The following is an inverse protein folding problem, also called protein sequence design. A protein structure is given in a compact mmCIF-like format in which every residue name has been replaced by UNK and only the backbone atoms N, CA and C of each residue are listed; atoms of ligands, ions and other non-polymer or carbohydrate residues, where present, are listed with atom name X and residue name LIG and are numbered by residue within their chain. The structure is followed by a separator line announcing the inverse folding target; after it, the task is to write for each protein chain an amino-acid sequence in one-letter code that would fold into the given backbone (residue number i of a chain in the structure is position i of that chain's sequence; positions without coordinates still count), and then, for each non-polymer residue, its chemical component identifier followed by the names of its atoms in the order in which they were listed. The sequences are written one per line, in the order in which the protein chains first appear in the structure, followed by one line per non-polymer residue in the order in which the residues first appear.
data_IF_020172166756
#
_entry.id   IF_020172166756
#
_cell.length_a   1.000
_cell.length_b   1.000
_cell.length_c   1.000
_cell.angle_alpha   90.00
_cell.angle_beta   90.00
_cell.angle_gamma   90.00
#
_symmetry.space_group_name_H-M   'P 1'
#
loop_
_entity.id
_entity.type
_entity.pdbx_description
1 polymer ?
#
# COMPACT_ATOMS: atom_id res chain seq x y z
N UNK A 1 5.37 -22.11 12.54
CA UNK A 1 4.28 -20.86 13.26
C UNK A 1 2.99 -22.12 12.59
N UNK A 2 2.20 -21.94 13.24
CA UNK A 2 0.85 -22.80 12.95
C UNK A 2 -0.03 -21.89 11.93
N UNK A 3 -0.93 -22.46 11.24
CA UNK A 3 -1.45 -21.48 10.03
C UNK A 3 -2.65 -20.56 10.54
N UNK A 4 -2.87 -20.41 11.94
CA UNK A 4 -3.78 -19.82 12.43
C UNK A 4 -2.81 -18.68 12.85
N UNK A 5 -1.89 -18.20 12.55
CA UNK A 5 -0.78 -17.32 13.25
C UNK A 5 0.17 -16.06 11.79
N UNK A 6 -0.10 -16.79 11.17
CA UNK A 6 0.30 -15.98 9.90
C UNK A 6 -0.76 -14.32 9.77
N UNK A 7 -1.70 -14.23 10.18
CA UNK A 7 -2.61 -13.07 10.07
C UNK A 7 -3.33 -12.81 11.50
N UNK A 8 -3.69 -11.40 11.99
CA UNK A 8 -4.12 -10.93 13.19
C UNK A 8 -5.21 -9.72 12.64
N UNK A 9 -6.20 -10.11 13.44
CA UNK A 9 -7.18 -9.09 13.67
C UNK A 9 -7.07 -7.57 14.18
N UNK A 10 -6.89 -6.53 13.31
CA UNK A 10 -6.32 -5.27 13.26
C UNK A 10 -7.94 -4.35 13.96
N UNK A 11 -8.52 -4.69 13.33
CA UNK A 11 -10.06 -4.05 13.59
C UNK A 11 -10.89 -4.69 13.70
N UNK A 12 -11.97 -3.98 14.12
CA UNK A 12 -13.22 -5.31 13.76
C UNK A 12 -13.63 -6.06 12.49
N UNK A 13 -13.37 -5.05 11.61
CA UNK A 13 -14.02 -5.37 9.76
C UNK A 13 -12.16 -5.30 9.26
N UNK A 14 -10.62 -5.74 10.25
CA UNK A 14 -9.75 -5.85 8.83
C UNK A 14 -8.64 -6.78 9.47
N UNK A 15 -8.65 -7.42 8.79
CA UNK A 15 -8.19 -8.48 9.37
C UNK A 15 -6.21 -8.52 8.03
N UNK A 16 -5.41 -8.25 8.45
CA UNK A 16 -4.13 -8.19 7.87
C UNK A 16 -2.78 -9.41 8.04
N UNK A 17 -2.25 -9.41 7.38
CA UNK A 17 -1.01 -10.51 7.50
C UNK A 17 -0.38 -9.80 8.72
N UNK A 18 0.57 -10.63 9.67
CA UNK A 18 1.38 -10.30 10.69
C UNK A 18 2.83 -9.91 10.14
N UNK A 19 3.07 -10.39 8.66
CA UNK A 19 4.61 -10.11 8.21
C UNK A 19 3.70 -9.31 6.90
N UNK A 20 4.38 -8.02 6.57
CA UNK A 20 3.95 -7.44 5.46
C UNK A 20 4.82 -7.03 4.44
N UNK A 21 4.32 -6.47 2.90
CA UNK A 21 4.97 -6.62 2.03
C UNK A 21 5.40 -4.87 1.76
N UNK A 22 6.59 -4.73 2.52
CA UNK A 22 7.17 -3.97 2.77
C UNK A 22 7.78 -2.42 0.98
N UNK A 23 6.85 -1.65 0.72
CA UNK A 23 7.41 -1.14 -0.71
C UNK A 23 8.55 -0.35 -0.89
N UNK A 24 9.20 0.02 0.27
CA UNK A 24 10.45 1.35 0.41
C UNK A 24 11.59 1.06 -0.44
N UNK A 25 11.63 -0.04 -1.12
CA UNK A 25 13.05 -0.84 -2.08
C UNK A 25 12.46 -0.13 -3.44
N UNK A 26 11.62 -0.92 -3.45
CA UNK A 26 10.72 0.22 -5.29
C UNK A 26 11.34 1.33 -4.89
N UNK A 27 11.42 2.53 -4.58
CA UNK A 27 11.60 4.08 -4.55
C UNK A 27 12.67 4.40 -4.97
N UNK A 28 13.35 3.59 -5.83
CA UNK A 28 14.93 3.89 -6.51
C UNK A 28 15.64 4.27 -5.67
N UNK A 29 16.03 3.84 -4.12
CA UNK A 29 17.04 3.79 -3.63
C UNK A 29 18.30 2.89 -3.43
N UNK A 30 17.87 2.11 -4.05
CA UNK A 30 18.08 0.56 -4.04
C UNK A 30 18.64 0.25 -5.47
N UNK A 31 18.34 1.28 -6.32
CA UNK A 31 18.56 1.17 -8.03
C UNK A 31 17.35 0.54 -8.97
N UNK A 32 18.03 0.90 -10.26
CA UNK A 32 16.63 1.05 -11.29
C UNK A 32 15.88 -0.49 -11.24
N UNK A 33 14.24 -0.93 -10.60
CA UNK A 33 13.46 -1.69 -10.89
C UNK A 33 12.72 -1.64 -11.79
N UNK A 34 12.59 -2.66 -12.76
CA UNK A 34 12.15 -3.32 -13.79
C UNK A 34 10.50 -3.38 -13.32
N UNK A 35 9.70 -2.59 -13.87
CA UNK A 35 8.06 -2.59 -13.32
C UNK A 35 7.34 -4.05 -13.83
N UNK A 36 7.91 -4.72 -14.83
CA UNK A 36 7.13 -5.53 -15.10
C UNK A 36 8.26 -6.91 -13.88
N UNK A 37 9.15 -7.01 -13.43
CA UNK A 37 9.45 -8.02 -12.86
C UNK A 37 9.41 -7.48 -11.12
N UNK A 38 9.22 -6.12 -10.85
CA UNK A 38 8.26 -6.23 -9.78
C UNK A 38 6.72 -6.75 -9.33
N UNK A 39 6.00 -6.60 -10.53
CA UNK A 39 4.73 -7.02 -10.55
C UNK A 39 4.60 -8.15 -10.39
N UNK A 40 5.16 -9.27 -11.36
CA UNK A 40 5.60 -10.27 -11.27
C UNK A 40 6.21 -10.95 -10.15
N UNK A 41 6.79 -10.54 -9.72
CA UNK A 41 7.21 -10.50 -7.90
C UNK A 41 6.15 -10.54 -7.09
N UNK A 42 5.15 -9.43 -7.09
CA UNK A 42 4.02 -9.77 -6.42
C UNK A 42 3.15 -10.22 -6.10
N UNK A 43 2.85 -11.03 -7.36
CA UNK A 43 1.82 -12.24 -8.00
C UNK A 43 2.85 -13.44 -6.85
N UNK A 44 4.08 -13.45 -6.97
CA UNK A 44 4.65 -14.55 -6.24
C UNK A 44 4.37 -14.57 -4.96
N UNK A 45 4.23 -13.21 -3.89
CA UNK A 45 4.41 -12.67 -2.64
C UNK A 45 3.06 -13.42 -2.50
N UNK A 46 1.41 -13.01 -3.31
CA UNK A 46 0.50 -13.19 -2.78
C UNK A 46 0.30 -14.65 -3.05
N UNK A 47 0.77 -15.30 -4.07
CA UNK A 47 0.04 -16.42 -4.11
C UNK A 47 1.40 -17.37 -2.97
N UNK A 48 1.96 -17.13 -2.25
CA UNK A 48 2.50 -17.04 -1.17
C UNK A 48 1.89 -17.44 0.04
N UNK A 49 0.41 -16.21 0.42
CA UNK A 49 0.17 -15.44 1.14
C UNK A 49 0.64 -14.50 1.49
N UNK A 50 0.87 -13.65 1.53
CA UNK A 50 1.47 -12.61 1.61
C UNK A 50 0.45 -11.49 1.11
N UNK A 51 -0.46 -11.17 1.60
CA UNK A 51 -1.83 -10.49 0.79
C UNK A 51 -1.54 -9.29 1.40
N UNK A 52 -0.87 -8.50 2.38
CA UNK A 52 -0.65 -7.19 2.90
C UNK A 52 0.36 -6.10 2.67
N UNK A 53 0.04 -4.88 2.19
CA UNK A 53 0.79 -4.62 1.17
C UNK A 53 1.22 -3.32 2.09
N UNK A 54 2.44 -2.84 2.22
CA UNK A 54 2.61 -1.31 2.77
C UNK A 54 3.55 -0.16 2.08
N UNK A 55 2.97 0.66 1.70
CA UNK A 55 3.60 1.73 1.51
C UNK A 55 3.13 3.22 1.64
N UNK A 56 3.64 4.26 0.58
CA UNK A 56 3.82 5.37 1.10
C UNK A 56 3.41 6.69 -0.42
N UNK A 57 2.77 7.19 0.04
CA UNK A 57 2.56 8.61 -0.95
C UNK A 57 3.91 9.03 -1.95
N UNK A 58 4.74 8.94 -0.90
CA UNK A 58 6.32 9.71 -1.17
C UNK A 58 7.05 7.88 -1.53
N UNK A 59 6.90 7.22 -1.86
CA UNK A 59 7.60 5.67 -2.42
C UNK A 59 7.12 5.45 -3.68
N UNK A 60 6.88 6.40 -4.32
CA UNK A 60 7.22 6.36 -5.80
C UNK A 60 8.11 5.58 -7.29
N UNK A 61 7.34 4.48 -7.46
CA UNK A 61 6.26 4.18 -7.90
C UNK A 61 5.78 3.01 -7.37
N UNK A 62 5.56 2.75 -6.00
CA UNK A 62 5.32 1.98 -4.88
C UNK A 62 3.27 1.74 -5.53
N UNK A 63 3.20 3.10 -5.19
CA UNK A 63 2.03 2.86 -4.86
C UNK A 63 0.90 2.38 -6.61
N UNK A 64 1.46 3.04 -7.70
CA UNK A 64 1.02 2.87 -9.07
C UNK A 64 1.95 1.29 -9.37
N UNK A 65 2.62 0.27 -8.70
CA UNK A 65 3.11 -1.10 -9.20
C UNK A 65 2.13 -1.68 -7.95
N UNK A 66 1.79 -1.11 -7.11
CA UNK A 66 0.15 -2.01 -6.31
C UNK A 66 -0.81 -1.48 -7.17
N UNK A 67 -1.25 -0.67 -7.91
CA UNK A 67 -2.05 -0.57 -8.69
C UNK A 67 -2.29 -1.34 -9.35
N UNK A 68 -1.28 -1.65 -10.48
CA UNK A 68 -1.10 -2.35 -11.90
C UNK A 68 -1.32 -3.79 -11.77
N UNK A 69 -0.69 -4.09 -10.54
CA UNK A 69 -1.07 -5.49 -9.84
C UNK A 69 -2.79 -6.13 -9.40
N UNK A 70 -2.85 -5.05 -9.12
CA UNK A 70 -4.80 -5.13 -8.18
C UNK A 70 -5.13 -5.08 -10.17
N UNK A 71 -5.18 -4.73 -10.34
CA UNK A 71 -5.73 -4.56 -12.03
C UNK A 71 -5.24 -5.85 -12.85
N UNK A 72 -4.48 -6.05 -12.93
CA UNK A 72 -3.79 -7.70 -13.74
C UNK A 72 -4.14 -8.47 -12.37
N UNK A 73 -4.51 -8.65 -10.94
CA UNK A 73 -5.06 -9.71 -10.63
C UNK A 73 -6.53 -9.80 -10.72
N UNK A 74 -7.22 -8.53 -10.55
CA UNK A 74 -8.66 -8.58 -11.19
C UNK A 74 -9.21 -9.19 -12.35
N UNK A 75 -8.39 -8.98 -13.60
CA UNK A 75 -8.65 -9.39 -14.69
C UNK A 75 -8.15 -10.61 -14.37
N UNK A 76 -7.09 -11.03 -14.20
CA UNK A 76 -6.68 -12.79 -14.68
C UNK A 76 -7.49 -14.04 -13.27
N UNK A 77 -7.78 -13.67 -12.20
CA UNK A 77 -8.25 -14.02 -10.74
C UNK A 77 -10.02 -13.87 -10.14
N UNK A 78 -10.32 -12.32 -10.72
CA UNK A 78 -11.70 -12.05 -10.43
C UNK A 78 -11.60 -10.89 -9.28
N UNK A 79 -12.79 -10.44 -8.93
CA UNK A 79 -13.00 -9.75 -7.66
C UNK A 79 -12.62 -10.38 -6.80
N UNK A 80 -12.79 -11.49 -6.30
CA UNK A 80 -12.85 -12.18 -4.81
C UNK A 80 -11.15 -12.27 -4.23
N UNK A 81 -10.64 -12.76 -5.22
CA UNK A 81 -9.19 -12.92 -5.40
C UNK A 81 -8.69 -11.75 -4.78
N UNK A 82 -8.61 -10.48 -5.62
CA UNK A 82 -8.62 -9.03 -5.25
C UNK A 82 -8.75 -8.67 -4.26
N UNK A 83 -10.01 -9.09 -3.64
CA UNK A 83 -10.50 -8.26 -2.20
C UNK A 83 -9.78 -9.40 -1.00
N UNK A 84 -8.95 -10.15 -1.01
CA UNK A 84 -8.05 -10.69 -0.41
C UNK A 84 -6.77 -9.76 -0.02
N UNK A 85 -7.10 -8.97 -0.91
CA UNK A 85 -5.49 -7.98 -0.99
C UNK A 85 -5.64 -6.64 -0.07
N UNK A 86 -4.49 -6.31 0.88
CA UNK A 86 -5.24 -5.07 1.99
C UNK A 86 -3.92 -3.71 1.31
N UNK A 87 -4.22 -2.81 1.22
CA UNK A 87 -3.84 -1.15 0.78
C UNK A 87 -3.27 -0.74 2.45
N UNK A 88 -2.07 -0.89 2.93
CA UNK A 88 -1.98 0.76 3.57
C UNK A 88 -0.76 0.91 3.19
N UNK A 89 -0.91 2.83 3.52
CA UNK A 89 -0.24 3.58 3.08
C UNK A 89 -0.01 4.25 4.13
N UNK A 90 1.12 5.71 3.67
CA UNK A 90 1.10 6.70 4.78
C UNK A 90 1.07 7.98 4.04
N UNK A 91 0.30 8.89 4.37
CA UNK A 91 0.62 10.23 4.04
C UNK A 91 1.55 11.12 4.50
N UNK A 92 2.83 11.37 3.79
CA UNK A 92 4.04 11.86 4.10
C UNK A 92 4.08 13.27 3.65
N UNK A 93 2.94 14.56 4.05
CA UNK A 93 2.87 16.06 3.83
C UNK A 93 4.16 16.19 3.91
N UNK A 94 4.39 17.79 2.71
CA UNK A 94 4.94 18.70 3.16
C UNK A 94 4.88 19.43 4.46
N UNK A 95 6.02 19.86 5.07
CA UNK A 95 5.71 21.08 6.12
C UNK A 95 4.96 22.55 5.73
N UNK A 96 3.87 22.44 6.73
CA UNK A 96 2.61 24.05 6.06
C UNK A 96 1.02 23.71 6.70
N UNK A 97 0.31 24.62 6.63
CA UNK A 97 -1.12 24.65 7.29
C UNK A 97 -1.81 23.04 7.00
N UNK A 98 -1.96 22.02 7.91
CA UNK A 98 -3.09 21.07 7.09
C UNK A 98 -4.17 21.44 7.17
N UNK A 99 -4.84 21.11 6.15
CA UNK A 99 -6.21 21.29 5.96
C UNK A 99 -7.25 20.16 5.85
N UNK A 100 -8.34 20.50 5.73
CA UNK A 100 -9.45 19.20 5.28
C UNK A 100 -8.64 18.96 3.85
N UNK A 101 -9.17 20.12 3.17
CA UNK A 101 -8.40 20.13 1.63
C UNK A 101 -7.50 19.75 0.98
N UNK A 102 -6.32 19.77 1.57
CA UNK A 102 -5.08 19.04 1.47
C UNK A 102 -5.43 17.64 1.37
N UNK A 103 -5.36 16.91 2.86
CA UNK A 103 -5.51 16.52 3.10
C UNK A 103 -6.50 14.79 2.11
N UNK A 104 -7.45 15.53 1.81
CA UNK A 104 -8.47 14.23 0.87
C UNK A 104 -7.72 14.54 -0.62
N UNK A 105 -7.38 15.83 -0.98
CA UNK A 105 -6.45 15.45 -2.31
C UNK A 105 -5.21 14.44 -2.86
N UNK A 106 -4.59 14.28 -1.09
CA UNK A 106 -3.41 13.45 -1.03
C UNK A 106 -3.73 11.79 -1.08
N UNK A 107 -5.48 11.73 -0.56
CA UNK A 107 -5.70 10.43 0.11
C UNK A 107 -6.60 9.85 -1.48
N UNK A 108 -7.31 11.19 -2.17
CA UNK A 108 -7.95 10.61 -3.62
C UNK A 108 -6.71 10.47 -4.44
N UNK A 109 -5.75 11.02 -4.51
CA UNK A 109 -4.70 10.53 -5.36
C UNK A 109 -4.18 8.79 -5.24
N UNK A 110 -3.76 8.98 -3.85
CA UNK A 110 -3.40 7.19 -3.67
C UNK A 110 -4.61 6.30 -3.78
N UNK A 111 -5.62 6.76 -3.72
CA UNK A 111 -6.56 5.79 -4.26
C UNK A 111 -7.13 5.45 -5.34
N UNK A 112 -6.34 6.42 -6.08
CA UNK A 112 -6.36 6.36 -7.72
C UNK A 112 -5.20 5.80 -8.31
N UNK A 113 -4.12 5.99 -7.80
CA UNK A 113 -2.57 5.47 -7.98
C UNK A 113 -2.96 3.86 -7.44
N UNK A 114 -3.56 3.11 -5.70
CA UNK A 114 -3.46 2.14 -5.61
C UNK A 114 -4.81 0.63 -6.28
N UNK A 115 -5.76 2.11 -6.81
CA UNK A 115 -6.54 1.35 -7.85
C UNK A 115 -7.37 0.40 -7.16
N UNK A 116 -7.80 1.31 -5.46
CA UNK A 116 -8.78 0.77 -4.57
C UNK A 116 -9.81 1.63 -4.40
N UNK A 117 -11.11 1.41 -3.58
CA UNK A 117 -11.73 2.06 -3.52
C UNK A 117 -12.21 2.71 -1.88
N UNK A 118 -11.15 2.19 -1.27
CA UNK A 118 -10.57 2.37 0.22
C UNK A 118 -9.56 1.85 0.77
N UNK A 119 -8.48 3.12 1.24
CA UNK A 119 -7.15 2.45 1.98
C UNK A 119 -7.78 1.66 3.32
N UNK A 120 -7.27 0.96 3.42
CA UNK A 120 -7.28 -0.33 4.71
C UNK A 120 -7.02 -0.18 5.96
N UNK A 121 -5.59 0.90 5.82
CA UNK A 121 -4.79 1.60 7.09
C UNK A 121 -4.59 2.81 6.22
N UNK A 122 -4.42 3.73 6.64
CA UNK A 122 -3.36 5.02 6.50
C UNK A 122 -2.94 5.82 7.57
N UNK A 123 -1.67 5.77 7.63
CA UNK A 123 -0.74 6.43 8.48
C UNK A 123 -0.36 7.83 8.17
N UNK A 124 -0.77 8.67 9.00
CA UNK A 124 -0.29 10.32 9.21
C UNK A 124 1.67 10.22 9.07
N UNK A 125 1.92 10.67 8.53
CA UNK A 125 3.44 10.67 8.87
C UNK A 125 4.24 12.07 8.55
N UNK A 126 4.29 12.89 9.93
CA UNK A 126 4.98 13.88 10.15
C UNK A 126 6.78 13.97 10.04
N UNK A 127 7.39 14.73 9.30
CA UNK A 127 8.96 14.89 9.61
C UNK A 127 9.42 15.99 9.78
N UNK A 128 8.32 17.09 10.06
CA UNK A 128 8.96 18.03 10.88
C UNK A 128 8.95 18.39 12.27
N UNK A 129 9.70 18.05 12.57
CA UNK A 129 9.47 18.68 14.64
C UNK A 129 9.57 20.04 15.27
N UNK A 130 9.99 20.39 14.46
CA UNK A 130 10.03 22.23 14.72
C UNK A 130 8.89 22.73 14.20
N UNK A 131 8.10 22.54 13.47
CA UNK A 131 6.99 23.25 13.03
C UNK A 131 5.65 21.79 13.18
N UNK A 132 5.06 22.29 14.02
CA UNK A 132 3.58 21.19 14.48
C UNK A 132 2.41 21.69 13.85
N UNK A 133 2.41 22.39 13.17
CA UNK A 133 1.29 23.02 11.79
C UNK A 133 0.79 23.98 12.40
#
# INVERSE_FOLDING_TARGET
MEPHDKTCQLAPDLKICRILNGMWQVAGGHGDIDPEFAISEMFSYHDAGFTTWDMADIYSPAEEYFGEFRKRLEKQRGVDETNKVQALTKFVPNPGPMTRSIVEHHVEKSIKKMHVKAIDVLQFHWWEYTDTG
#
